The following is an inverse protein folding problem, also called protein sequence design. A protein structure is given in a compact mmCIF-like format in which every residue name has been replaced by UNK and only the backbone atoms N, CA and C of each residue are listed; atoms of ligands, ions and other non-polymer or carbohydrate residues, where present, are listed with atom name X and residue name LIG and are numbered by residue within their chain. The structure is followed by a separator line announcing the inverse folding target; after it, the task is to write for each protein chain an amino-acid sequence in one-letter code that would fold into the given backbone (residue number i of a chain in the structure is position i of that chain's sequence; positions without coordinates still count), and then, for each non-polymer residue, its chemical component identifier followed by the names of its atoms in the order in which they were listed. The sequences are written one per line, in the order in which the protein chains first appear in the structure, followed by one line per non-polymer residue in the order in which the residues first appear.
data_IF_845661445512
#
_entry.id   IF_845661445512
#
_cell.length_a   1.000
_cell.length_b   1.000
_cell.length_c   1.000
_cell.angle_alpha   90.00
_cell.angle_beta   90.00
_cell.angle_gamma   90.00
#
_symmetry.space_group_name_H-M   'P 1'
#
loop_
_entity.id
_entity.type
_entity.pdbx_description
1 polymer ?
#
# COMPACT_ATOMS: atom_id res chain seq x y z
N UNK A 1 20.07 0.08 -47.43
CA UNK A 1 20.38 -1.02 -47.28
C UNK A 1 19.26 -2.72 -46.82
N UNK A 2 19.04 -3.58 -47.13
CA UNK A 2 17.87 -4.04 -47.18
C UNK A 2 17.51 -4.28 -45.44
N UNK A 3 18.63 -4.35 -44.23
CA UNK A 3 18.51 -4.91 -42.96
C UNK A 3 18.08 -3.47 -42.79
N UNK A 4 18.02 -2.16 -43.09
CA UNK A 4 17.65 -1.23 -42.98
C UNK A 4 16.17 -1.25 -42.91
N UNK A 5 15.69 -1.83 -44.13
CA UNK A 5 13.89 -2.22 -44.22
C UNK A 5 13.37 -3.08 -43.79
N UNK A 6 13.82 -4.07 -43.44
CA UNK A 6 13.47 -5.36 -42.35
C UNK A 6 13.24 -4.58 -40.92
N UNK A 7 14.51 -3.83 -40.71
CA UNK A 7 14.14 -3.35 -38.92
C UNK A 7 13.03 -2.27 -39.04
N UNK A 8 12.93 -0.99 -40.04
CA UNK A 8 11.63 -0.53 -39.91
C UNK A 8 10.43 -1.28 -40.32
N UNK A 9 10.48 -2.51 -40.94
CA UNK A 9 8.99 -2.96 -40.95
C UNK A 9 8.80 -3.51 -39.33
N UNK A 10 9.64 -4.39 -38.78
CA UNK A 10 9.73 -4.98 -37.56
C UNK A 10 9.20 -3.61 -36.52
N UNK A 11 9.47 -2.79 -36.56
CA UNK A 11 9.74 -1.31 -35.35
C UNK A 11 8.06 -0.84 -35.95
N UNK A 12 8.10 -1.22 -36.59
CA UNK A 12 6.39 0.32 -37.04
C UNK A 12 5.45 -0.87 -37.16
N UNK A 13 5.97 -2.28 -36.81
CA UNK A 13 4.38 -3.19 -36.94
C UNK A 13 3.01 -2.92 -35.79
N UNK A 14 1.91 -2.82 -36.23
CA UNK A 14 0.70 -2.28 -35.78
C UNK A 14 1.19 -2.78 -34.08
N UNK A 15 1.13 -4.57 -34.26
CA UNK A 15 1.21 -4.88 -33.04
C UNK A 15 1.99 -4.68 -31.64
N UNK A 16 3.21 -4.86 -31.96
CA UNK A 16 4.46 -3.69 -31.54
C UNK A 16 4.02 -2.63 -31.01
N UNK A 17 3.54 -1.50 -31.83
CA UNK A 17 3.38 0.21 -31.72
C UNK A 17 2.25 0.04 -30.65
N UNK A 18 0.97 -0.83 -30.65
CA UNK A 18 -0.04 -0.88 -29.66
C UNK A 18 0.47 -1.57 -28.16
N UNK A 19 0.99 -2.90 -28.38
CA UNK A 19 2.02 -2.92 -27.39
C UNK A 19 2.61 -1.68 -26.28
N UNK A 20 3.34 -1.35 -27.13
CA UNK A 20 4.50 -0.05 -26.32
C UNK A 20 3.72 0.95 -26.28
N UNK A 21 2.15 1.12 -26.44
CA UNK A 21 1.34 2.31 -26.01
C UNK A 21 0.45 1.66 -24.19
N UNK A 22 0.70 0.11 -24.29
CA UNK A 22 0.58 -0.51 -23.13
C UNK A 22 1.31 -0.77 -21.95
N UNK A 23 2.57 -0.55 -22.83
CA UNK A 23 4.10 -0.82 -21.61
C UNK A 23 3.79 0.04 -20.90
N UNK A 24 3.53 -0.17 -19.71
CA UNK A 24 3.82 1.20 -18.51
C UNK A 24 4.82 1.56 -18.40
N UNK A 25 5.35 2.65 -18.59
CA UNK A 25 6.74 3.22 -18.43
C UNK A 25 7.31 3.00 -17.54
N UNK A 26 8.56 2.14 -17.15
CA UNK A 26 9.30 1.66 -16.15
C UNK A 26 9.11 0.85 -15.11
N UNK A 27 7.65 1.12 -14.43
CA UNK A 27 7.84 0.63 -12.92
C UNK A 27 6.40 -0.15 -12.91
N UNK A 28 7.12 -1.57 -12.20
CA UNK A 28 5.93 -2.77 -12.22
C UNK A 28 5.55 -2.00 -10.88
N UNK A 29 3.71 -1.87 -10.64
CA UNK A 29 3.21 -1.28 -9.81
C UNK A 29 3.23 -2.42 -8.31
N UNK A 30 3.62 -3.32 -8.87
CA UNK A 30 3.46 -4.97 -7.85
C UNK A 30 3.99 -4.68 -6.46
N UNK A 31 4.94 -3.77 -6.58
CA UNK A 31 6.43 -3.74 -5.28
C UNK A 31 5.37 -3.08 -4.47
N UNK A 32 5.11 -1.59 -4.91
CA UNK A 32 3.57 -0.77 -4.40
C UNK A 32 2.96 -1.29 -4.06
N UNK A 33 1.80 -2.21 -5.04
CA UNK A 33 0.95 -2.94 -4.52
C UNK A 33 0.91 -3.84 -3.01
N UNK A 34 2.03 -4.18 -3.01
CA UNK A 34 2.62 -5.50 -1.96
C UNK A 34 2.90 -4.52 -0.65
N UNK A 35 3.20 -3.76 -0.67
CA UNK A 35 3.63 -2.54 0.69
C UNK A 35 2.48 -2.05 0.86
N UNK A 36 1.66 -1.71 0.16
CA UNK A 36 0.44 -1.16 0.37
C UNK A 36 -0.36 -2.20 1.07
N UNK A 37 -1.09 -3.62 0.86
CA UNK A 37 -1.33 -4.78 1.51
C UNK A 37 -0.78 -5.00 2.65
N UNK A 38 0.54 -5.05 2.87
CA UNK A 38 1.61 -5.08 4.27
C UNK A 38 1.22 -4.02 5.32
N UNK A 39 0.94 -2.74 4.55
CA UNK A 39 0.22 -1.44 5.52
C UNK A 39 -0.94 -1.61 6.06
N UNK A 40 -1.81 -1.80 4.90
CA UNK A 40 -3.28 -2.18 5.63
C UNK A 40 -3.54 -3.71 6.59
N UNK A 41 -2.62 -4.28 6.64
CA UNK A 41 -2.44 -5.65 7.96
C UNK A 41 -1.64 -4.94 9.18
N UNK A 42 -0.54 -3.79 9.34
CA UNK A 42 0.09 -3.51 10.43
C UNK A 42 -0.59 -2.14 10.87
N UNK A 43 -1.31 -1.33 10.18
CA UNK A 43 -1.88 -0.07 10.32
C UNK A 43 -3.50 -0.02 9.78
N UNK A 44 -4.43 -0.65 10.25
CA UNK A 44 -5.63 -1.06 9.78
C UNK A 44 -6.42 0.14 11.08
N UNK A 45 -7.06 0.73 9.54
CA UNK A 45 -7.99 2.20 10.06
C UNK A 45 -9.04 1.99 10.87
N UNK A 46 -9.77 0.50 11.12
CA UNK A 46 -10.65 0.14 11.76
C UNK A 46 -10.62 0.09 13.13
N UNK A 47 -9.02 0.02 13.85
CA UNK A 47 -8.14 0.09 15.02
C UNK A 47 -8.28 1.69 16.07
N UNK A 48 -8.57 1.69 17.07
CA UNK A 48 -8.06 3.24 17.77
C UNK A 48 -7.30 4.06 17.04
N UNK A 49 -7.29 4.82 16.70
CA UNK A 49 -6.52 5.48 15.41
C UNK A 49 -5.94 6.86 16.25
N UNK A 50 -4.77 7.32 16.74
CA UNK A 50 -3.71 8.14 16.77
C UNK A 50 -2.77 8.49 16.37
N UNK A 51 -2.61 9.61 15.43
CA UNK A 51 -1.33 10.07 14.97
C UNK A 51 -0.18 9.33 15.22
N UNK A 52 0.47 9.50 16.48
CA UNK A 52 0.89 8.59 17.33
C UNK A 52 1.43 7.16 16.75
N UNK A 53 0.38 6.46 17.26
CA UNK A 53 -0.15 4.96 17.24
C UNK A 53 0.23 4.65 15.21
N UNK A 54 -0.43 5.65 14.62
CA UNK A 54 -0.44 5.37 13.20
C UNK A 54 1.23 5.38 12.39
N UNK A 55 1.42 6.36 12.79
CA UNK A 55 2.86 6.43 12.56
C UNK A 55 4.16 5.18 12.57
N UNK A 56 3.87 4.96 14.34
CA UNK A 56 4.72 3.75 14.53
C UNK A 56 4.32 2.71 14.01
N UNK A 57 3.07 2.23 13.65
CA UNK A 57 1.97 1.05 12.88
C UNK A 57 2.97 0.95 11.27
N UNK A 58 2.85 2.06 10.50
CA UNK A 58 3.85 2.84 9.15
C UNK A 58 4.79 2.20 9.54
N UNK A 59 5.73 2.94 10.45
CA UNK A 59 7.20 2.74 10.34
C UNK A 59 7.12 1.23 10.53
N UNK A 60 6.91 0.53 11.30
CA UNK A 60 6.91 -1.20 11.43
C UNK A 60 6.48 -1.58 10.71
N UNK A 61 5.48 -1.20 9.60
CA UNK A 61 5.14 -1.98 8.29
C UNK A 61 6.47 -1.88 7.04
N UNK A 62 6.77 0.05 7.20
CA UNK A 62 8.22 -0.32 6.12
C UNK A 62 9.32 -1.25 6.47
N UNK A 63 9.28 -1.31 7.77
CA UNK A 63 10.73 -2.29 8.13
C UNK A 63 10.57 -3.63 7.84
N UNK A 64 9.24 -4.23 8.01
CA UNK A 64 8.77 -5.33 7.59
C UNK A 64 9.08 -5.84 6.50
N UNK A 65 8.82 -4.79 5.25
CA UNK A 65 8.72 -4.56 3.91
C UNK A 65 9.87 -4.94 3.22
N UNK A 66 11.24 -4.02 4.09
CA UNK A 66 12.06 -3.53 3.50
C UNK A 66 13.14 -4.98 3.73
N UNK A 67 12.44 -6.05 5.04
CA UNK A 67 13.16 -7.26 5.12
C UNK A 67 13.16 -8.09 4.27
N UNK A 68 11.67 -8.18 4.09
CA UNK A 68 10.93 -9.04 3.31
C UNK A 68 11.18 -8.88 1.66
N UNK A 69 10.92 -7.71 1.02
CA UNK A 69 10.31 -7.47 0.12
C UNK A 69 11.05 -8.08 -1.24
N UNK A 70 12.61 -8.65 -1.08
CA UNK A 70 13.79 -9.38 -1.83
C UNK A 70 13.59 -10.58 -1.83
N UNK A 71 12.98 -11.34 -0.88
CA UNK A 71 12.93 -12.85 -0.56
C UNK A 71 12.74 -13.95 -1.80
N UNK A 72 13.48 -14.56 -1.77
CA UNK A 72 13.86 -15.41 -3.24
C UNK A 72 12.84 -16.56 -2.65
N UNK A 73 12.79 -17.26 -3.87
CA UNK A 73 11.99 -18.40 -4.05
C UNK A 73 13.01 -19.50 -3.20
N UNK A 74 11.96 -20.11 -1.75
CA UNK A 74 12.35 -21.38 -1.57
C UNK A 74 12.66 -22.28 -2.34
N UNK A 75 13.67 -23.24 -1.75
CA UNK A 75 14.01 -24.76 -2.38
C UNK A 75 13.77 -25.66 -1.88
N UNK A 76 13.58 -27.42 -2.04
CA UNK A 76 12.99 -28.29 -1.53
C UNK A 76 14.42 -28.61 -0.48
N UNK A 77 13.92 -29.83 -0.26
CA UNK A 77 15.70 -30.56 0.66
C UNK A 77 16.53 -31.10 -0.62
N UNK A 78 15.83 -31.57 -2.11
CA UNK A 78 16.80 -31.95 -2.75
C UNK A 78 17.50 -30.89 -3.84
N UNK A 79 17.42 -29.67 -3.49
CA UNK A 79 17.80 -28.36 -4.35
C UNK A 79 17.02 -27.65 -4.82
N UNK A 80 15.38 -28.35 -5.30
CA UNK A 80 14.56 -27.38 -6.71
C UNK A 80 14.04 -26.78 -5.80
N UNK A 81 13.47 -25.76 -6.97
CA UNK A 81 12.71 -24.52 -7.13
C UNK A 81 10.91 -24.95 -6.18
N UNK A 82 10.75 -24.68 -4.72
CA UNK A 82 9.48 -24.67 -4.47
C UNK A 82 8.38 -24.25 -5.33
N UNK A 83 7.20 -24.70 -5.81
CA UNK A 83 6.23 -24.15 -6.41
C UNK A 83 4.82 -24.98 -5.67
N UNK A 84 3.70 -23.85 -5.51
CA UNK A 84 2.47 -24.27 -5.24
C UNK A 84 1.24 -24.13 -6.02
N UNK A 85 0.81 -24.70 -6.47
CA UNK A 85 -0.86 -25.19 -7.35
C UNK A 85 -1.11 -24.13 -6.74
N UNK A 86 -1.88 -22.91 -7.68
CA UNK A 86 -2.85 -21.76 -7.43
C UNK A 86 -3.88 -22.23 -8.52
N UNK A 87 -5.39 -22.56 -8.45
CA UNK A 87 -6.48 -22.73 -9.35
C UNK A 87 -6.49 -21.09 -10.08
N UNK A 88 -6.82 -20.95 -11.29
CA UNK A 88 -7.93 -19.55 -11.53
C UNK A 88 -9.01 -19.88 -12.11
N UNK A 89 -9.78 -19.08 -10.80
CA UNK A 89 -11.30 -19.14 -10.84
C UNK A 89 -11.81 -18.50 -11.80
N UNK A 90 -11.25 -18.19 -12.61
CA UNK A 90 -12.05 -16.87 -13.97
C UNK A 90 -11.85 -17.64 -15.04
N UNK A 91 -10.60 -18.37 -15.05
CA UNK A 91 -10.70 -19.53 -16.48
C UNK A 91 -10.86 -20.39 -16.50
N UNK A 92 -11.80 -21.07 -15.84
CA UNK A 92 -12.71 -22.51 -15.96
C UNK A 92 -11.56 -23.49 -15.37
N UNK A 93 -11.30 -22.92 -14.02
CA UNK A 93 -10.68 -24.20 -12.76
C UNK A 93 -9.24 -24.48 -13.10
N UNK A 94 -8.77 -23.44 -14.75
CA UNK A 94 -7.31 -24.15 -15.23
C UNK A 94 -5.99 -23.68 -13.99
N UNK A 95 -5.32 -24.63 -13.59
CA UNK A 95 -4.05 -24.53 -12.89
C UNK A 95 -3.21 -23.75 -13.73
N UNK A 96 -2.41 -22.91 -12.24
CA UNK A 96 -0.62 -22.78 -12.23
C UNK A 96 0.05 -23.13 -11.62
N UNK A 97 1.38 -22.66 -11.60
CA UNK A 97 2.24 -22.95 -10.73
C UNK A 97 2.92 -21.72 -9.82
N UNK A 98 2.65 -21.60 -9.01
CA UNK A 98 3.09 -20.21 -8.51
C UNK A 98 4.47 -20.62 -7.65
N UNK A 99 5.63 -19.29 -7.51
CA UNK A 99 6.44 -19.63 -7.20
C UNK A 99 6.48 -19.70 -5.62
N UNK A 100 6.77 -19.88 -4.73
CA UNK A 100 6.75 -20.03 -3.23
C UNK A 100 8.45 -19.35 -2.56
N UNK A 101 8.37 -18.09 -2.06
CA UNK A 101 8.91 -17.57 -1.80
C UNK A 101 9.47 -18.55 0.42
N UNK A 102 10.68 -17.81 -0.09
CA UNK A 102 11.43 -18.14 1.65
C UNK A 102 10.64 -17.72 2.93
N UNK A 103 10.41 -18.54 3.62
CA UNK A 103 9.63 -17.97 4.95
C UNK A 103 10.15 -16.15 5.41
N UNK A 104 9.16 -15.22 5.72
CA UNK A 104 9.41 -14.03 6.31
C UNK A 104 10.14 -14.17 7.72
N UNK A 105 11.40 -13.17 7.42
CA UNK A 105 12.17 -12.74 8.65
C UNK A 105 11.53 -11.84 9.80
N UNK A 106 12.00 -11.61 10.35
CA UNK A 106 11.87 -10.93 11.71
C UNK A 106 12.90 -10.20 12.58
N UNK A 107 14.32 -10.66 11.98
CA UNK A 107 15.14 -9.71 13.06
C UNK A 107 15.08 -8.22 13.30
N UNK A 108 14.65 -7.30 12.40
CA UNK A 108 14.26 -6.08 13.16
C UNK A 108 13.36 -5.56 14.22
N UNK A 109 12.77 -6.94 14.37
CA UNK A 109 11.80 -7.21 15.77
C UNK A 109 12.83 -7.14 17.02
N UNK A 110 13.85 -7.64 16.75
CA UNK A 110 14.80 -8.06 18.03
C UNK A 110 15.65 -7.28 18.30
N UNK A 111 15.93 -6.27 17.37
CA UNK A 111 16.50 -4.98 17.43
C UNK A 111 15.68 -3.75 18.57
N UNK A 112 14.28 -3.91 17.99
CA UNK A 112 13.51 -2.81 18.55
C UNK A 112 12.99 -3.26 20.00
N UNK A 113 13.40 -4.59 20.07
CA UNK A 113 12.68 -5.10 21.79
C UNK A 113 13.91 -4.64 22.05
N UNK A 114 15.05 -4.93 21.44
CA UNK A 114 16.40 -4.86 22.77
C UNK A 114 16.59 -2.87 23.12
N UNK A 115 15.89 -2.11 22.02
CA UNK A 115 16.33 -0.74 21.86
C UNK A 115 14.71 -0.35 23.18
N UNK A 116 13.70 -0.73 23.13
CA UNK A 116 12.80 -0.43 23.81
C UNK A 116 12.89 -0.70 24.88
N UNK A 117 13.27 -2.11 25.52
CA UNK A 117 14.28 -2.62 27.02
C UNK A 117 15.24 -1.12 27.26
N UNK A 118 16.19 -1.33 26.50
CA UNK A 118 17.20 -0.24 26.97
C UNK A 118 16.60 0.93 27.29
N UNK A 119 15.35 1.68 26.64
CA UNK A 119 14.86 2.97 26.92
C UNK A 119 14.13 2.64 28.31
N UNK A 120 13.52 1.73 28.60
CA UNK A 120 12.90 1.25 29.82
C UNK A 120 13.87 1.44 31.32
N UNK A 121 15.00 1.10 30.74
CA UNK A 121 16.12 1.02 31.90
C UNK A 121 16.72 2.44 32.23
N UNK A 122 16.49 3.21 31.26
CA UNK A 122 17.11 4.62 31.49
C UNK A 122 15.92 5.51 32.25
N UNK A 123 14.44 4.91 32.07
CA UNK A 123 13.28 5.99 32.55
C UNK A 123 12.31 4.79 32.24
N UNK A 124 11.10 4.72 33.41
CA UNK A 124 9.84 3.92 33.25
C UNK A 124 9.15 4.42 31.32
N UNK A 125 8.87 3.28 31.30
CA UNK A 125 7.98 3.77 29.90
C UNK A 125 6.82 4.60 30.10
N UNK A 126 6.15 4.89 30.97
CA UNK A 126 5.57 5.64 31.15
C UNK A 126 5.52 7.28 30.95
N UNK A 127 7.10 7.43 31.57
CA UNK A 127 7.90 8.85 31.74
C UNK A 127 8.42 9.25 30.37
N UNK A 128 8.95 7.93 29.49
CA UNK A 128 9.32 8.46 28.12
C UNK A 128 8.28 8.51 27.12
N UNK A 129 7.10 7.95 27.76
CA UNK A 129 5.82 8.83 26.18
C UNK A 129 5.63 9.65 26.85
N UNK A 130 5.23 10.07 28.52
CA UNK A 130 4.70 11.62 29.07
C UNK A 130 6.07 12.87 28.24
N UNK A 131 6.97 12.62 28.44
CA UNK A 131 8.36 13.43 27.77
C UNK A 131 8.65 13.71 26.60
N UNK A 132 7.57 12.22 25.83
CA UNK A 132 7.70 12.53 24.66
C UNK A 132 7.23 14.34 23.56
N UNK A 133 8.27 14.95 22.86
CA UNK A 133 7.22 16.19 22.91
C UNK A 133 5.79 15.62 22.35
N UNK A 134 4.60 16.19 22.59
CA UNK A 134 3.09 16.17 22.36
C UNK A 134 3.33 17.16 20.58
N UNK A 135 3.92 16.29 19.75
CA UNK A 135 3.72 16.98 18.06
C UNK A 135 2.38 17.13 18.02
N UNK A 136 1.94 18.59 18.15
CA UNK A 136 0.63 18.89 17.69
C UNK A 136 0.23 17.91 16.67
N UNK A 137 -0.53 17.05 16.89
CA UNK A 137 -1.52 16.30 15.61
C UNK A 137 -1.96 17.66 14.83
N UNK A 138 -1.84 17.42 13.18
CA UNK A 138 -1.69 18.30 12.57
C UNK A 138 -3.31 18.27 12.71
N UNK A 139 -3.70 19.72 12.33
CA UNK A 139 -5.33 19.69 12.70
C UNK A 139 -6.45 18.87 11.42
N UNK A 140 -6.99 19.09 11.59
CA UNK A 140 -8.37 18.28 10.94
C UNK A 140 -8.14 19.02 9.83
N UNK A 141 -7.77 18.55 8.56
CA UNK A 141 -8.14 19.12 7.29
C UNK A 141 -9.28 20.17 7.39
N UNK A 142 -10.70 19.81 8.17
CA UNK A 142 -11.90 20.14 8.05
C UNK A 142 -11.87 22.13 8.93
N UNK A 143 -10.75 21.91 10.02
CA UNK A 143 -10.24 23.06 10.58
C UNK A 143 -9.56 24.28 9.96
N UNK A 144 -9.48 24.06 8.69
CA UNK A 144 -8.96 25.28 7.81
C UNK A 144 -10.22 25.70 6.84
N UNK A 145 -11.51 25.41 6.92
CA UNK A 145 -12.42 26.08 6.26
C UNK A 145 -13.53 25.98 7.03
N UNK A 146 -13.99 27.46 7.16
CA UNK A 146 -14.76 28.43 7.57
C UNK A 146 -16.46 27.41 8.12
N UNK A 147 -16.53 27.07 8.68
CA UNK A 147 -18.33 26.35 9.30
C UNK A 147 -19.17 27.42 8.54
N UNK A 148 -19.70 27.13 8.02
CA UNK A 148 -21.19 27.41 7.83
C UNK A 148 -22.28 27.46 8.49
N UNK A 149 -22.61 28.75 9.50
CA UNK A 149 -24.15 28.52 10.26
C UNK A 149 -25.25 27.54 9.50
N UNK A 150 -25.64 26.92 10.60
CA UNK A 150 -26.75 26.08 10.65
C UNK A 150 -27.74 26.01 9.41
N UNK A 151 -28.01 27.42 9.64
CA UNK A 151 -29.50 28.51 8.63
C UNK A 151 -29.02 27.85 7.26
N UNK A 152 -27.69 28.02 6.77
CA UNK A 152 -27.11 28.45 5.50
C UNK A 152 -27.28 26.59 5.07
N UNK A 153 -26.61 26.30 6.23
CA UNK A 153 -26.76 24.36 5.32
C UNK A 153 -27.83 23.51 5.80
N UNK A 154 -29.03 24.05 6.28
CA UNK A 154 -30.39 23.73 5.89
C UNK A 154 -30.99 24.20 4.40
N UNK A 155 -30.76 25.61 4.23
CA UNK A 155 -30.68 26.22 3.24
C UNK A 155 -30.29 25.73 1.59
N UNK A 156 -29.01 24.81 1.88
CA UNK A 156 -28.22 24.74 0.50
C UNK A 156 -28.82 22.56 0.61
N UNK A 157 -28.66 22.44 1.99
CA UNK A 157 -29.44 21.26 1.76
C UNK A 157 -31.00 20.95 0.80
N UNK A 158 -31.90 22.02 1.38
CA UNK A 158 -33.27 22.21 0.62
C UNK A 158 -33.35 22.57 -0.86
N UNK A 159 -32.21 23.36 -1.02
CA UNK A 159 -32.41 23.76 -2.06
C UNK A 159 -31.80 22.55 -3.54
N UNK A 160 -31.00 21.27 -2.83
CA UNK A 160 -30.70 20.23 -3.34
C UNK A 160 -32.10 19.29 -3.96
N UNK A 161 -33.05 19.58 -3.12
CA UNK A 161 -34.26 18.89 -3.13
C UNK A 161 -35.13 19.19 -3.64
N UNK A 162 -35.37 20.68 -3.72
CA UNK A 162 -36.30 21.22 -4.91
C UNK A 162 -35.69 21.57 -6.52
N UNK A 163 -34.29 21.25 -6.78
CA UNK A 163 -33.76 20.62 -8.46
C UNK A 163 -34.40 19.81 -9.09
N UNK A 164 -34.82 18.91 -8.20
CA UNK A 164 -35.89 17.27 -8.64
C UNK A 164 -36.66 17.81 -9.09
N UNK A 165 -38.14 18.74 -8.84
CA UNK A 165 -39.40 18.20 -9.08
C UNK A 165 -39.81 19.36 -10.04
N UNK A 166 -38.62 19.68 -10.83
CA UNK A 166 -39.23 20.73 -12.41
C UNK A 166 -38.54 20.41 -13.50
N UNK A 167 -39.15 19.70 -14.05
CA UNK A 167 -39.34 18.87 -15.02
C UNK A 167 -40.59 19.52 -16.04
N UNK A 168 -41.01 19.83 -17.19
CA UNK A 168 -41.90 20.98 -17.81
C UNK A 168 -43.02 20.30 -17.78
N UNK A 169 -44.05 20.39 -17.47
CA UNK A 169 -45.39 20.35 -17.95
C UNK A 169 -45.57 20.58 -19.47
#
# INVERSE_FOLDING_TARGET
TPAHKRFVGITMQKVLLRDLEHVSPADHTYNLESYHSMLIRFAPKSVAFTGPIMHARTRLAALHHNENSGRVQAVTRKGQPKFKRRMQRGKMGTDRLKEVKTPPTYAYVGQLLSEAAACCNESSLREALNNRPRNRAPLPMAAHYPRLPKEQLLEQRMSRYSRGTAGPS
#
